data_IF_203378432195
#
_entry.id   IF_203378432195
#
_cell.length_a   1.000
_cell.length_b   1.000
_cell.length_c   1.000
_cell.angle_alpha   90.00
_cell.angle_beta   90.00
_cell.angle_gamma   90.00
#
_symmetry.space_group_name_H-M   'P 1'
#
loop_
_entity.id
_entity.type
_entity.pdbx_description
1 polymer ?
#
# COMPACT_ATOMS: atom_id res chain seq x y z
N UNK A 1 -20.20 -35.09 -17.68
CA UNK A 1 -21.00 -35.16 -16.66
C UNK A 1 -21.49 -34.06 -16.19
N UNK A 2 -22.63 -33.90 -15.88
CA UNK A 2 -23.74 -32.54 -15.87
C UNK A 2 -23.50 -32.73 -14.20
N UNK A 3 -22.80 -31.60 -14.00
CA UNK A 3 -22.77 -31.72 -12.39
C UNK A 3 -24.32 -31.45 -11.81
N UNK A 4 -25.30 -32.02 -11.47
CA UNK A 4 -26.59 -32.05 -10.78
C UNK A 4 -26.56 -31.28 -9.78
N UNK A 5 -27.55 -30.55 -9.26
CA UNK A 5 -28.22 -29.89 -8.46
C UNK A 5 -28.46 -31.09 -7.53
N UNK A 6 -28.40 -30.99 -5.89
CA UNK A 6 -29.15 -32.08 -5.17
C UNK A 6 -29.36 -31.31 -4.22
N UNK A 7 -30.53 -31.69 -3.72
CA UNK A 7 -31.16 -30.60 -2.52
C UNK A 7 -31.46 -32.19 -1.42
N UNK A 8 -31.37 -32.17 -0.18
CA UNK A 8 -31.60 -33.33 0.66
C UNK A 8 -32.98 -32.82 1.24
N UNK A 9 -33.94 -33.80 1.00
CA UNK A 9 -35.16 -33.97 1.24
C UNK A 9 -35.69 -33.83 3.08
N UNK A 10 -34.98 -34.15 3.57
CA UNK A 10 -35.06 -35.01 4.96
C UNK A 10 -36.25 -34.81 5.18
N UNK A 11 -36.86 -36.33 4.73
CA UNK A 11 -38.07 -36.92 4.50
C UNK A 11 -39.46 -35.59 4.47
N UNK A 12 -39.24 -34.48 3.88
CA UNK A 12 -40.54 -33.52 3.83
C UNK A 12 -41.28 -33.42 2.42
N UNK A 13 -42.55 -33.41 2.62
CA UNK A 13 -43.63 -33.52 1.37
C UNK A 13 -42.78 -32.32 0.31
N UNK A 14 -42.85 -32.50 -0.71
CA UNK A 14 -43.19 -31.51 -1.86
C UNK A 14 -41.30 -31.19 -2.46
N UNK A 15 -40.32 -31.65 -1.84
CA UNK A 15 -39.18 -31.54 -1.27
C UNK A 15 -38.40 -31.66 -3.06
N UNK A 16 -39.10 -32.53 -3.71
CA UNK A 16 -38.65 -32.29 -5.15
C UNK A 16 -39.70 -31.28 -6.06
N UNK A 17 -40.15 -30.18 -5.71
CA UNK A 17 -40.79 -28.81 -6.51
C UNK A 17 -39.50 -28.00 -6.65
N UNK A 18 -39.65 -27.38 -8.21
CA UNK A 18 -38.83 -26.28 -8.20
C UNK A 18 -39.22 -25.23 -7.27
N UNK A 19 -40.20 -25.04 -6.75
CA UNK A 19 -40.13 -24.09 -5.37
C UNK A 19 -39.34 -24.36 -4.19
N UNK A 20 -39.49 -25.37 -3.63
CA UNK A 20 -38.69 -26.02 -2.95
C UNK A 20 -37.20 -25.64 -3.17
N UNK A 21 -36.52 -25.89 -4.42
CA UNK A 21 -34.75 -25.45 -4.61
C UNK A 21 -35.22 -23.93 -4.72
N UNK A 22 -35.67 -23.43 -5.16
CA UNK A 22 -35.62 -21.63 -5.16
C UNK A 22 -35.78 -21.01 -3.86
N UNK A 23 -36.73 -21.69 -2.65
CA UNK A 23 -36.81 -21.01 -1.55
C UNK A 23 -35.61 -21.36 -0.70
N UNK A 24 -34.72 -22.65 -1.34
CA UNK A 24 -33.17 -22.71 -0.80
C UNK A 24 -32.04 -21.39 -0.72
N UNK A 25 -31.17 -21.33 0.14
CA UNK A 25 -30.65 -20.39 0.42
C UNK A 25 -29.30 -21.33 -0.33
N UNK A 26 -28.57 -20.94 -1.31
CA UNK A 26 -27.23 -21.00 -1.69
C UNK A 26 -26.39 -20.32 -1.48
N UNK A 27 -24.93 -20.70 -1.67
CA UNK A 27 -23.79 -19.73 -0.99
C UNK A 27 -23.15 -19.59 -2.24
N UNK A 28 -21.94 -18.93 -2.20
CA UNK A 28 -20.76 -18.81 -3.30
C UNK A 28 -20.06 -19.90 -2.60
N UNK A 29 -19.31 -20.92 -3.75
CA UNK A 29 -18.45 -21.98 -2.89
C UNK A 29 -17.21 -21.96 -3.82
N UNK A 30 -16.04 -21.30 -2.93
CA UNK A 30 -14.51 -21.21 -3.45
C UNK A 30 -13.59 -21.93 -2.45
N UNK A 31 -12.66 -22.76 -2.80
CA UNK A 31 -12.00 -23.16 -2.42
C UNK A 31 -10.61 -22.48 -2.75
N UNK A 32 -9.80 -22.42 -1.44
CA UNK A 32 -8.76 -21.58 -1.80
C UNK A 32 -7.57 -21.96 -2.93
N UNK A 33 -7.74 -23.64 -3.59
CA UNK A 33 -6.92 -23.55 -4.60
C UNK A 33 -7.45 -22.96 -6.25
N UNK A 34 -8.66 -22.27 -5.97
CA UNK A 34 -9.49 -22.25 -6.99
C UNK A 34 -10.08 -20.82 -7.28
N UNK A 35 -9.49 -20.26 -8.39
CA UNK A 35 -9.00 -18.65 -8.88
C UNK A 35 -10.87 -18.30 -8.78
N UNK A 36 -12.02 -18.88 -9.09
CA UNK A 36 -12.96 -17.82 -9.02
C UNK A 36 -13.90 -18.93 -8.22
N UNK A 37 -14.79 -18.44 -7.59
CA UNK A 37 -16.14 -18.70 -7.17
C UNK A 37 -16.68 -19.29 -8.07
N UNK A 38 -17.61 -20.52 -7.45
CA UNK A 38 -18.69 -20.88 -7.92
C UNK A 38 -20.09 -20.86 -7.53
N UNK A 39 -21.32 -20.80 -8.19
CA UNK A 39 -22.50 -20.85 -7.43
C UNK A 39 -22.38 -22.37 -6.72
N UNK A 40 -22.69 -22.21 -5.39
CA UNK A 40 -23.03 -23.61 -5.04
C UNK A 40 -24.03 -24.42 -5.00
N UNK A 41 -23.67 -25.88 -5.30
CA UNK A 41 -24.85 -26.76 -5.81
C UNK A 41 -25.17 -27.58 -4.93
N UNK A 42 -25.05 -27.61 -3.83
CA UNK A 42 -26.07 -27.98 -2.25
C UNK A 42 -26.82 -26.76 -1.65
N UNK A 43 -27.78 -26.94 -0.83
CA UNK A 43 -28.19 -26.55 0.16
C UNK A 43 -27.40 -26.51 1.04
N UNK A 44 -27.63 -25.00 1.49
CA UNK A 44 -26.99 -25.06 3.11
C UNK A 44 -28.00 -24.64 4.32
N UNK A 45 -28.01 -26.00 5.31
CA UNK A 45 -28.50 -25.99 6.30
C UNK A 45 -28.43 -24.70 7.50
N UNK A 46 -29.91 -24.47 7.39
CA UNK A 46 -29.73 -22.90 8.15
C UNK A 46 -28.90 -21.54 8.00
N UNK A 47 -29.03 -21.14 6.72
CA UNK A 47 -29.64 -19.76 6.46
C UNK A 47 -28.49 -18.89 6.62
N UNK A 48 -27.05 -19.31 6.52
CA UNK A 48 -25.98 -18.75 6.39
C UNK A 48 -25.05 -18.83 5.45
N UNK A 49 -23.82 -18.10 5.09
CA UNK A 49 -22.89 -17.99 3.51
C UNK A 49 -21.73 -17.22 4.53
N UNK A 50 -20.98 -17.42 4.39
CA UNK A 50 -19.54 -16.97 4.74
C UNK A 50 -18.55 -16.97 3.72
N UNK A 51 -17.86 -16.21 4.14
CA UNK A 51 -16.52 -15.66 2.78
C UNK A 51 -15.31 -14.97 3.89
N UNK A 52 -14.18 -16.27 4.29
CA UNK A 52 -13.43 -15.31 4.82
C UNK A 52 -11.77 -15.62 3.90
N UNK A 53 -10.57 -15.46 4.45
CA UNK A 53 -9.58 -15.35 4.66
C UNK A 53 -8.63 -16.49 4.88
N UNK A 54 -8.39 -17.89 4.63
CA UNK A 54 -7.25 -18.83 5.14
C UNK A 54 -6.53 -18.50 6.23
N UNK A 55 -6.01 -18.63 7.28
CA UNK A 55 -4.65 -18.20 8.17
C UNK A 55 -3.64 -18.77 7.39
N UNK A 56 -3.55 -20.00 7.00
CA UNK A 56 -2.49 -20.71 6.20
C UNK A 56 -1.87 -20.61 5.13
N UNK A 57 -3.02 -21.23 3.91
CA UNK A 57 -2.83 -20.80 2.11
C UNK A 57 -2.93 -19.46 2.18
N UNK A 58 -3.82 -18.46 2.87
CA UNK A 58 -3.92 -17.19 2.68
C UNK A 58 -4.96 -16.77 1.73
N UNK A 59 -5.61 -17.27 1.39
CA UNK A 59 -6.53 -17.33 0.38
C UNK A 59 -7.95 -17.36 0.55
N UNK A 60 -8.36 -16.87 -0.29
CA UNK A 60 -10.16 -16.43 -0.05
C UNK A 60 -11.27 -18.25 -0.10
N UNK A 61 -11.94 -17.87 0.89
CA UNK A 61 -12.58 -19.22 1.02
C UNK A 61 -13.93 -19.01 0.90
N UNK A 62 -15.07 -19.14 0.61
CA UNK A 62 -16.49 -19.21 0.31
C UNK A 62 -17.54 -20.65 0.64
N UNK A 63 -18.51 -20.36 1.64
CA UNK A 63 -18.97 -21.64 1.34
C UNK A 63 -20.55 -21.15 2.05
N UNK A 64 -21.38 -22.41 2.93
CA UNK A 64 -22.04 -22.42 3.71
C UNK A 64 -21.78 -22.60 4.99
N UNK A 65 -22.44 -21.80 6.06
CA UNK A 65 -21.92 -21.90 7.20
C UNK A 65 -21.91 -20.27 7.90
N UNK A 66 -21.57 -20.48 9.17
CA UNK A 66 -21.34 -18.84 9.90
C UNK A 66 -19.62 -18.99 10.35
N UNK A 67 -18.86 -17.65 10.41
CA UNK A 67 -17.84 -17.33 10.74
C UNK A 67 -17.00 -18.22 11.70
N UNK A 68 -18.26 -18.19 12.93
CA UNK A 68 -18.16 -18.72 14.13
C UNK A 68 -17.65 -20.31 14.40
N UNK A 69 -17.76 -20.67 13.07
CA UNK A 69 -17.66 -22.67 12.95
C UNK A 69 -16.09 -22.53 12.50
N UNK A 70 -15.84 -21.38 12.05
CA UNK A 70 -14.73 -21.73 11.38
C UNK A 70 -13.23 -20.70 12.23
N UNK A 71 -12.58 -21.79 12.60
CA UNK A 71 -11.81 -20.77 13.46
C UNK A 71 -9.87 -20.60 12.54
N UNK A 72 -10.22 -21.48 11.48
CA UNK A 72 -9.02 -20.82 10.58
C UNK A 72 -8.94 -19.70 9.82
N UNK A 73 -9.88 -19.15 10.07
CA UNK A 73 -10.21 -17.59 9.02
C UNK A 73 -9.83 -16.34 10.21
N UNK A 74 -8.92 -15.43 9.01
CA UNK A 74 -8.77 -13.93 9.85
C UNK A 74 -9.33 -13.12 9.42
N UNK A 75 -10.08 -12.68 8.43
CA UNK A 75 -11.17 -12.06 8.11
C UNK A 75 -12.36 -13.21 7.84
N UNK A 76 -13.22 -12.65 8.19
CA UNK A 76 -14.37 -13.25 8.41
C UNK A 76 -15.68 -12.56 8.33
N UNK A 77 -16.72 -12.71 6.56
CA UNK A 77 -17.80 -12.13 7.26
C UNK A 77 -19.64 -13.14 6.64
N UNK A 78 -20.19 -13.26 7.19
CA UNK A 78 -21.41 -13.87 7.43
C UNK A 78 -22.80 -13.42 6.88
N UNK A 79 -23.33 -13.96 6.47
CA UNK A 79 -24.50 -13.28 5.45
C UNK A 79 -25.66 -14.35 4.76
N UNK A 80 -26.33 -13.64 4.80
CA UNK A 80 -28.22 -14.30 5.03
C UNK A 80 -28.94 -14.01 3.41
N UNK A 81 -28.57 -14.11 2.60
CA UNK A 81 -29.17 -13.96 1.36
C UNK A 81 -28.57 -14.83 0.09
N UNK A 82 -29.15 -15.20 -1.04
CA UNK A 82 -28.78 -16.15 -1.75
C UNK A 82 -27.56 -15.40 -2.16
N UNK A 83 -26.55 -16.14 -2.60
CA UNK A 83 -25.33 -15.76 -3.16
C UNK A 83 -24.54 -14.45 -2.22
N UNK A 84 -24.75 -14.06 -1.24
CA UNK A 84 -24.44 -12.85 -0.88
C UNK A 84 -22.91 -12.89 -0.30
N UNK A 85 -22.16 -14.06 -0.37
CA UNK A 85 -20.99 -13.71 -0.01
C UNK A 85 -19.67 -13.69 -0.87
N UNK A 86 -19.96 -12.72 -1.79
CA UNK A 86 -19.28 -12.27 -2.60
C UNK A 86 -17.90 -11.50 -2.14
N UNK A 87 -16.94 -11.16 -2.73
CA UNK A 87 -15.94 -10.70 -2.31
C UNK A 87 -15.85 -9.19 -1.86
N UNK A 88 -16.56 -8.63 -2.38
CA UNK A 88 -16.80 -7.53 -1.87
C UNK A 88 -17.89 -7.30 -0.46
N UNK A 89 -18.09 -7.84 0.27
CA UNK A 89 -18.85 -8.40 1.56
C UNK A 89 -17.17 -7.98 2.60
N UNK A 90 -16.15 -7.86 2.16
CA UNK A 90 -14.95 -7.99 3.27
C UNK A 90 -14.52 -6.25 2.71
N UNK A 91 -13.82 -5.86 3.91
CA UNK A 91 -13.44 -4.54 3.77
C UNK A 91 -12.52 -4.53 2.97
N UNK A 92 -12.22 -3.57 2.28
CA UNK A 92 -11.30 -3.42 1.22
C UNK A 92 -10.06 -3.36 1.57
N UNK A 93 -9.45 -3.91 0.67
CA UNK A 93 -7.40 -4.34 1.48
C UNK A 93 -6.89 -2.63 1.39
N UNK A 94 -6.09 -2.33 2.32
CA UNK A 94 -5.53 -1.48 2.85
C UNK A 94 -4.62 -1.39 1.49
N UNK A 95 -4.21 -0.35 0.99
CA UNK A 95 -3.11 0.27 -0.08
C UNK A 95 -1.78 0.28 0.56
N UNK A 96 -0.57 0.07 0.32
CA UNK A 96 0.58 0.31 0.75
C UNK A 96 1.43 0.88 -0.67
N UNK A 97 2.43 1.62 -0.60
CA UNK A 97 4.03 1.73 -1.19
C UNK A 97 4.61 0.57 -1.11
N UNK A 98 5.61 0.31 -2.11
CA UNK A 98 6.00 -0.92 -2.71
C UNK A 98 7.29 -0.68 -3.29
N UNK A 99 8.50 -0.89 -2.67
CA UNK A 99 9.39 -0.18 -3.52
C UNK A 99 9.55 -1.27 -4.98
N UNK A 100 9.60 -0.82 -5.87
CA UNK A 100 10.02 -1.31 -7.49
C UNK A 100 11.91 -1.86 -7.41
N UNK A 101 12.12 -2.80 -7.41
CA UNK A 101 13.58 -3.10 -7.25
C UNK A 101 13.82 -3.35 -9.06
N UNK A 102 13.15 -3.30 -9.68
CA UNK A 102 13.54 -3.44 -11.37
C UNK A 102 13.29 -1.99 -11.79
N UNK A 103 13.56 -0.90 -11.32
CA UNK A 103 13.79 0.23 -11.97
C UNK A 103 14.69 1.32 -11.02
N UNK A 104 15.35 2.13 -12.09
CA UNK A 104 16.08 3.12 -11.65
C UNK A 104 15.91 4.16 -12.18
N UNK A 105 15.44 5.63 -11.57
CA UNK A 105 15.52 5.63 -10.24
C UNK A 105 14.50 5.05 -9.60
N UNK A 106 15.03 4.56 -8.42
CA UNK A 106 13.91 3.50 -7.47
C UNK A 106 12.74 4.00 -7.53
N UNK A 107 11.46 3.62 -7.88
CA UNK A 107 9.97 4.02 -8.20
C UNK A 107 9.22 3.36 -6.87
N UNK A 108 8.80 3.77 -5.79
CA UNK A 108 7.71 3.64 -5.26
C UNK A 108 6.29 3.35 -5.83
N UNK A 109 5.42 2.03 -6.01
CA UNK A 109 4.17 1.99 -6.31
C UNK A 109 3.01 1.61 -5.61
N UNK A 110 1.87 2.26 -5.81
CA UNK A 110 0.92 1.99 -4.64
C UNK A 110 0.48 0.38 -5.46
N UNK A 111 0.47 -0.48 -4.34
CA UNK A 111 -0.19 -1.55 -4.71
C UNK A 111 -1.14 -1.95 -3.55
N UNK A 112 -2.25 -2.44 -3.88
CA UNK A 112 -2.92 -3.39 -2.90
C UNK A 112 -2.83 -4.58 -2.06
N UNK A 113 -2.95 -4.47 -1.02
CA UNK A 113 -2.23 -5.13 -0.08
C UNK A 113 -3.22 -6.84 0.11
N UNK A 114 -3.19 -8.12 0.13
CA UNK A 114 -3.70 -9.23 0.26
C UNK A 114 -4.37 -8.67 1.60
N UNK A 115 -5.67 -9.32 1.37
CA UNK A 115 -6.98 -9.28 2.81
C UNK A 115 -6.09 -9.98 4.23
N UNK A 116 -5.47 -10.58 4.24
CA UNK A 116 -4.90 -11.55 5.23
C UNK A 116 -3.64 -10.35 5.98
N UNK A 117 -3.28 -8.82 5.50
CA UNK A 117 -3.22 -7.62 6.23
C UNK A 117 -3.39 -6.31 6.65
N UNK A 118 -3.46 -5.54 7.17
CA UNK A 118 -4.08 -4.64 7.69
C UNK A 118 -2.98 -3.58 7.93
N UNK A 119 -1.83 -3.35 7.69
CA UNK A 119 -0.78 -2.83 7.74
C UNK A 119 -0.17 -2.62 6.64
N UNK A 120 0.72 -1.92 6.68
CA UNK A 120 1.99 -1.53 5.84
C UNK A 120 3.42 -1.29 6.79
N UNK A 121 4.52 -1.61 6.32
CA UNK A 121 5.62 -0.85 6.80
C UNK A 121 6.31 -0.43 5.72
N UNK A 122 7.46 -0.01 6.06
CA UNK A 122 8.52 1.17 6.01
C UNK A 122 9.64 0.90 6.71
N UNK A 123 10.98 0.12 6.10
CA UNK A 123 12.33 0.05 6.76
C UNK A 123 12.91 1.00 6.36
N UNK A 124 14.24 1.32 6.74
CA UNK A 124 15.88 1.49 6.31
C UNK A 124 17.01 0.77 6.84
N UNK A 125 17.22 -0.18 5.96
CA UNK A 125 18.15 -1.26 6.56
C UNK A 125 19.92 -0.84 6.30
N UNK A 126 20.95 -0.80 6.63
CA UNK A 126 22.23 -0.59 6.22
C UNK A 126 22.64 -1.91 5.51
N UNK A 127 22.72 -2.04 4.26
CA UNK A 127 23.63 -2.93 3.95
C UNK A 127 24.86 -3.88 4.29
N UNK A 128 24.70 -5.25 4.38
CA UNK A 128 25.86 -5.62 5.13
C UNK A 128 27.74 -5.03 4.54
N UNK A 129 28.05 -4.91 4.96
CA UNK A 129 29.56 -3.99 4.67
C UNK A 129 29.34 -2.07 3.99
N UNK A 130 28.03 -1.46 4.72
CA UNK A 130 28.31 -0.21 4.99
C UNK A 130 28.44 0.53 3.49
N UNK A 131 27.77 -0.04 2.16
CA UNK A 131 28.05 0.18 1.04
C UNK A 131 26.51 1.28 0.75
N UNK A 132 25.64 0.90 1.41
CA UNK A 132 24.04 1.23 1.10
C UNK A 132 23.28 1.44 1.89
N UNK A 133 22.29 2.28 1.59
CA UNK A 133 21.34 2.35 2.57
C UNK A 133 19.76 2.03 1.76
N UNK A 134 19.26 0.75 2.22
CA UNK A 134 18.51 0.15 1.52
C UNK A 134 17.17 0.58 2.44
N UNK A 135 16.18 1.34 1.62
CA UNK A 135 14.36 1.55 1.98
C UNK A 135 13.91 0.22 0.99
N UNK A 136 13.01 -0.29 2.43
CA UNK A 136 11.60 -1.02 1.51
C UNK A 136 10.29 -0.74 2.15
N UNK A 137 9.36 -1.03 1.37
CA UNK A 137 8.32 -0.63 1.53
C UNK A 137 7.46 -1.80 1.10
N UNK A 138 6.64 -2.19 1.73
CA UNK A 138 5.68 -2.93 1.53
C UNK A 138 4.15 -3.68 2.73
N UNK A 139 3.69 -4.43 2.53
CA UNK A 139 2.92 -4.90 3.15
C UNK A 139 2.82 -5.55 4.22
N UNK A 140 2.10 -5.68 5.49
CA UNK A 140 2.21 -5.96 6.71
C UNK A 140 3.04 -5.04 7.72
N UNK A 141 3.08 -6.28 9.06
CA UNK A 141 4.01 -5.60 10.11
C UNK A 141 5.19 -5.56 10.13
N UNK A 142 6.42 -5.12 10.75
CA UNK A 142 7.67 -5.24 10.68
C UNK A 142 8.36 -6.10 10.75
N UNK A 143 9.01 -6.84 10.03
CA UNK A 143 9.69 -7.85 10.20
C UNK A 143 10.76 -8.09 11.21
N UNK A 144 11.43 -8.65 12.44
CA UNK A 144 11.61 -8.92 13.30
C UNK A 144 13.32 -8.83 13.16
N UNK A 145 13.94 -8.74 11.91
CA UNK A 145 14.90 -8.88 11.41
C UNK A 145 15.85 -7.25 11.56
N UNK A 146 14.23 -6.49 11.19
CA UNK A 146 15.13 -5.17 10.95
C UNK A 146 14.89 -3.93 12.26
N UNK A 147 15.78 -3.57 12.47
CA UNK A 147 15.86 -2.49 13.81
C UNK A 147 15.40 -1.28 13.50
N UNK A 148 15.66 -0.74 12.21
CA UNK A 148 14.94 0.63 11.75
C UNK A 148 13.53 0.53 11.13
N UNK A 149 12.63 0.40 11.28
CA UNK A 149 11.33 -0.53 11.02
C UNK A 149 10.26 0.59 11.24
N UNK A 150 9.09 0.78 10.63
CA UNK A 150 7.58 1.48 11.15
C UNK A 150 6.88 0.78 10.50
N UNK A 151 5.67 0.34 11.36
CA UNK A 151 4.46 -0.07 10.52
C UNK A 151 3.28 1.32 11.15
N UNK A 152 2.49 0.97 10.51
CA UNK A 152 1.31 2.17 9.77
C UNK A 152 -0.17 1.52 9.35
N UNK A 153 -1.13 1.54 9.76
CA UNK A 153 -2.61 1.27 9.69
C UNK A 153 -3.28 2.11 8.61
N UNK A 154 -2.96 2.83 8.05
CA UNK A 154 -3.49 3.61 7.05
C UNK A 154 -3.22 3.63 5.92
N UNK A 155 -3.89 3.90 4.67
CA UNK A 155 -3.81 3.51 3.15
C UNK A 155 -3.01 4.68 2.47
N UNK A 156 -1.91 4.37 2.08
CA UNK A 156 -0.59 4.81 1.87
C UNK A 156 0.42 5.29 2.75
N UNK A 157 0.73 4.63 3.92
CA UNK A 157 1.10 5.29 4.87
C UNK A 157 2.79 4.94 5.30
N UNK A 158 3.00 4.07 4.18
CA UNK A 158 4.58 3.81 4.97
C UNK A 158 5.24 4.83 3.83
N UNK A 159 5.36 5.86 4.49
CA UNK A 159 6.61 6.94 3.54
C UNK A 159 7.18 7.15 4.15
N UNK A 160 8.43 7.98 3.65
CA UNK A 160 9.99 8.04 4.09
C UNK A 160 10.33 8.78 4.87
N UNK A 161 8.92 9.73 5.55
CA UNK A 161 8.51 10.72 6.31
C UNK A 161 8.42 9.73 7.71
N UNK A 162 8.14 8.31 7.98
CA UNK A 162 7.98 8.14 9.23
C UNK A 162 9.30 7.46 9.63
N UNK A 163 10.17 7.55 8.79
CA UNK A 163 11.76 6.97 9.53
C UNK A 163 12.14 7.94 10.21
N UNK A 164 12.56 7.50 11.29
CA UNK A 164 13.44 8.52 11.80
C UNK A 164 14.83 8.73 11.57
N UNK A 165 15.09 9.78 12.07
CA UNK A 165 16.06 10.90 10.94
C UNK A 165 17.65 10.38 12.28
N UNK A 166 18.20 9.48 11.22
CA UNK A 166 19.29 9.23 11.94
C UNK A 166 20.17 10.13 11.86
N UNK A 167 20.05 11.26 13.17
CA UNK A 167 21.30 11.76 13.77
C UNK A 167 22.16 11.66 13.79
N UNK A 168 23.42 10.95 12.71
CA UNK A 168 24.42 11.28 12.93
C UNK A 168 25.14 12.41 13.55
N UNK A 169 25.72 11.80 14.81
CA UNK A 169 26.42 12.38 15.55
C UNK A 169 27.45 12.78 14.95
N UNK A 170 27.95 14.04 13.87
CA UNK A 170 29.01 14.39 13.78
C UNK A 170 29.73 15.39 15.07
N UNK A 171 30.62 14.22 15.85
CA UNK A 171 31.40 14.89 16.28
C UNK A 171 32.12 16.25 15.88
N UNK A 172 31.15 17.00 16.94
CA UNK A 172 31.80 18.33 16.78
C UNK A 172 33.08 18.17 17.30
N UNK A 173 34.43 18.23 16.16
CA UNK A 173 36.13 18.37 16.47
C UNK A 173 35.70 20.47 16.74
N UNK A 174 35.80 20.39 18.14
CA UNK A 174 35.68 22.05 18.50
C UNK A 174 36.96 22.61 18.02
N UNK A 175 36.74 23.45 16.81
CA UNK A 175 37.87 24.73 16.17
C UNK A 175 37.63 25.85 16.88
N UNK A 176 38.52 26.35 17.37
CA UNK A 176 38.11 27.76 17.78
C UNK A 176 38.11 28.78 17.22
N UNK A 177 37.80 29.63 17.61
CA UNK A 177 37.46 31.47 16.97
C UNK A 177 36.71 31.78 15.28
N UNK A 178 36.12 32.79 15.71
CA UNK A 178 36.28 33.85 16.08
C UNK A 178 34.69 34.73 16.85
N UNK A 179 34.66 35.02 17.73
CA UNK A 179 32.98 36.11 17.96
C UNK A 179 33.08 37.80 17.30
N UNK A 180 32.32 37.73 16.40
CA UNK A 180 31.79 38.87 15.84
C UNK A 180 30.60 39.48 16.23
N UNK A 181 29.71 39.81 17.29
CA UNK A 181 28.73 40.36 17.55
C UNK A 181 28.38 42.14 17.18
N UNK A 182 27.04 41.14 16.15
CA UNK A 182 26.15 42.72 15.83
C UNK A 182 24.78 41.96 16.57
N UNK A 183 24.38 42.59 17.55
CA UNK A 183 22.66 42.52 18.08
C UNK A 183 21.72 43.67 16.90
N UNK A 184 20.66 43.05 16.55
CA UNK A 184 19.25 43.74 16.18
C UNK A 184 17.78 43.03 16.51
N UNK A 185 17.27 43.58 17.69
CA UNK A 185 16.12 43.53 18.75
C UNK A 185 14.96 42.93 18.03
N UNK A 186 14.18 41.87 18.25
CA UNK A 186 13.16 41.67 18.20
C UNK A 186 12.02 42.42 18.45
N UNK A 187 10.81 43.04 17.95
CA UNK A 187 10.14 43.57 18.56
C UNK A 187 8.82 42.74 17.92
N UNK A 188 7.92 42.53 18.16
CA UNK A 188 6.12 41.65 18.21
C UNK A 188 5.90 42.93 18.66
N UNK A 189 4.28 42.63 17.18
CA UNK A 189 3.50 43.31 17.20
C UNK A 189 2.57 42.19 16.47
N UNK A 190 1.12 41.64 16.85
CA UNK A 190 0.25 41.24 16.37
C UNK A 190 -1.64 42.13 16.48
N UNK A 191 -1.78 42.14 15.18
CA UNK A 191 -3.21 42.47 14.87
C UNK A 191 -3.72 41.72 13.95
N UNK A 192 -4.95 41.43 13.25
CA UNK A 192 -5.76 41.32 11.89
C UNK A 192 -7.24 41.72 12.57
N UNK A 193 -7.99 41.85 11.19
CA UNK A 193 -8.11 42.32 10.16
C UNK A 193 -8.67 43.01 9.12
N UNK A 194 -8.87 42.01 7.81
CA UNK A 194 -9.94 43.15 7.08
C UNK A 194 -9.62 43.83 5.84
N UNK A 195 -9.71 43.00 3.98
CA UNK A 195 -10.11 43.76 3.05
C UNK A 195 -9.15 44.63 1.69
N UNK A 196 -8.92 44.31 0.93
CA UNK A 196 -9.11 44.95 -0.17
C UNK A 196 -8.12 45.33 -1.52
N UNK A 197 -8.11 44.30 -2.38
CA UNK A 197 -7.54 44.34 -3.85
C UNK A 197 -6.62 45.39 -4.16
N UNK A 198 -5.18 45.08 -4.39
CA UNK A 198 -4.55 45.37 -5.95
C UNK A 198 -4.11 44.47 -6.42
N UNK A 199 -3.84 44.04 -7.75
CA UNK A 199 -3.41 43.11 -8.51
C UNK A 199 -1.64 43.50 -8.57
N UNK A 200 -1.03 43.38 -8.67
CA UNK A 200 0.43 43.24 -9.25
C UNK A 200 1.49 42.12 -9.22
N UNK A 201 1.60 41.96 -10.80
CA UNK A 201 2.26 41.01 -11.30
C UNK A 201 4.18 41.31 -10.84
N UNK A 202 5.08 41.11 -10.26
CA UNK A 202 6.32 40.81 -10.80
C UNK A 202 7.05 39.20 -10.96
N UNK A 203 7.96 38.74 -11.30
CA UNK A 203 8.85 38.21 -11.38
C UNK A 203 8.94 36.98 -10.88
N UNK A 204 9.30 36.00 -11.65
CA UNK A 204 9.84 34.71 -10.98
C UNK A 204 11.52 34.50 -11.21
N UNK A 205 12.41 34.54 -11.03
CA UNK A 205 13.62 34.12 -11.35
C UNK A 205 15.01 33.65 -9.94
N UNK A 206 15.04 32.71 -10.59
CA UNK A 206 16.68 32.02 -10.01
C UNK A 206 16.57 30.65 -10.16
N UNK A 207 16.05 29.91 -11.36
CA UNK A 207 15.92 28.84 -11.48
C UNK A 207 16.45 28.49 -13.29
N UNK A 208 16.55 29.54 -13.89
CA UNK A 208 17.34 30.00 -15.09
C UNK A 208 18.35 30.10 -15.46
N UNK A 209 18.99 30.59 -14.40
CA UNK A 209 20.91 30.77 -14.70
C UNK A 209 21.38 29.64 -14.66
N UNK A 210 20.69 28.03 -13.90
CA UNK A 210 21.75 26.57 -13.61
C UNK A 210 21.24 26.46 -14.68
N UNK A 211 20.59 25.96 -15.35
CA UNK A 211 20.22 25.38 -16.96
C UNK A 211 21.13 25.82 -18.32
N UNK A 212 21.50 27.09 -18.17
CA UNK A 212 22.02 27.94 -19.50
C UNK A 212 23.68 27.86 -19.50
N UNK A 213 23.75 27.30 -17.90
CA UNK A 213 25.44 26.83 -17.52
C UNK A 213 25.84 25.81 -17.96
N UNK A 214 24.81 24.54 -17.91
CA UNK A 214 25.29 23.75 -18.24
C UNK A 214 25.20 22.86 -19.67
N UNK A 215 24.36 23.66 -20.34
CA UNK A 215 24.52 23.61 -21.78
C UNK A 215 25.44 23.74 -22.31
N UNK A 216 26.05 25.19 -22.28
CA UNK A 216 27.15 26.02 -22.92
C UNK A 216 28.77 25.01 -22.54
N UNK A 217 28.63 24.12 -21.00
CA UNK A 217 30.13 23.36 -21.11
C UNK A 217 30.36 22.41 -21.77
N UNK A 218 28.92 21.71 -22.45
CA UNK A 218 28.60 20.47 -23.09
C UNK A 218 28.81 20.91 -24.51
N UNK A 219 28.09 21.57 -24.79
CA UNK A 219 28.65 22.04 -26.08
C UNK A 219 30.25 22.69 -26.24
N UNK A 220 30.49 22.76 -25.94
CA UNK A 220 32.29 23.41 -25.58
C UNK A 220 32.89 22.19 -25.97
N UNK A 221 32.81 21.70 -24.90
CA UNK A 221 33.77 19.98 -25.03
C UNK A 221 33.21 19.00 -26.10
N UNK A 222 32.13 19.22 -26.78
CA UNK A 222 31.58 18.12 -28.07
C UNK A 222 32.50 19.17 -29.23
N UNK A 223 32.65 20.32 -29.34
CA UNK A 223 33.40 21.09 -30.18
C UNK A 223 35.11 20.25 -30.38
N UNK A 224 35.37 20.68 -28.93
CA UNK A 224 36.74 20.16 -29.05
C UNK A 224 37.24 19.16 -29.14
N UNK A 225 36.31 18.19 -29.15
CA UNK A 225 36.23 16.60 -29.37
C UNK A 225 36.50 16.06 -30.66
N UNK A 226 36.04 17.30 -31.84
CA UNK A 226 35.21 16.97 -33.09
C UNK A 226 36.92 17.85 -33.88
N UNK A 227 36.96 19.06 -33.15
CA UNK A 227 38.66 20.06 -33.60
C UNK A 227 39.55 18.65 -33.71
N UNK A 228 39.64 18.07 -32.54
CA UNK A 228 41.13 16.91 -32.32
C UNK A 228 41.39 15.77 -32.88
N UNK A 229 39.77 15.47 -33.51
CA UNK A 229 39.12 14.34 -34.57
C UNK A 229 39.82 14.70 -36.01
N UNK A 230 39.53 16.03 -36.13
CA UNK A 230 40.17 16.44 -37.52
C UNK A 230 41.66 16.55 -37.82
N UNK A 231 42.48 16.86 -37.02
CA UNK A 231 43.67 17.08 -36.66
C UNK A 231 44.72 15.98 -36.36
N UNK A 232 44.35 15.14 -35.92
CA UNK A 232 44.71 13.39 -36.30
C UNK A 232 44.46 12.99 -37.75
#
# INVERSE_FOLDING_TARGET
MTNVQCAQCNNGPECNSDSFFENQLFCLEKNIRKWKAKMGMRVCEKGSCFIGVDKNEMGLVQGCGKCSEHHNLIKCETCSKTYCNEEMILPPPIKCYHLSANSQPYESKEKTCHYAYESCYIVRDVFWRGCGILIEQNCGDCPSKYKNCVTCNISLCNEEALLPLTTTKIKETSTSTSKITTKITSKKVTISPDKTTKRRTVSKSSAQNKLENKLIVVTTIYILFTLIFYIL
#
